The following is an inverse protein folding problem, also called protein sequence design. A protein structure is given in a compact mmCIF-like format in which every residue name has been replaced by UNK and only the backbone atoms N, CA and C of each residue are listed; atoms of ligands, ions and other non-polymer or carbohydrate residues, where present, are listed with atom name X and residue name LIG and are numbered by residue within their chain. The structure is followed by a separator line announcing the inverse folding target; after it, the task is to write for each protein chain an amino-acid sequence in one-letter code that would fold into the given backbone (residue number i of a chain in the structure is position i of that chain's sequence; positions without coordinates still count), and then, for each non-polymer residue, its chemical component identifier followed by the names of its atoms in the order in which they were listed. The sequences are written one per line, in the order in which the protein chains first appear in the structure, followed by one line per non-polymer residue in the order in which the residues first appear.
data_IF_292749919714
#
_entry.id   IF_292749919714
#
_cell.length_a   1.000
_cell.length_b   1.000
_cell.length_c   1.000
_cell.angle_alpha   90.00
_cell.angle_beta   90.00
_cell.angle_gamma   90.00
#
_symmetry.space_group_name_H-M   'P 1'
#
loop_
_entity.id
_entity.type
_entity.pdbx_description
1 polymer ?
#
# COMPACT_ATOMS: atom_id res chain seq x y z
N UNK A 1 25.50 -3.27 3.66
CA UNK A 1 26.18 -3.37 5.51
C UNK A 1 24.60 -4.12 6.12
N UNK A 2 24.64 -5.07 6.91
CA UNK A 2 23.73 -4.64 8.57
C UNK A 2 23.78 -2.96 8.81
N UNK A 3 22.61 -3.03 8.73
CA UNK A 3 22.72 -1.23 9.25
C UNK A 3 22.19 -0.19 8.26
N UNK A 4 21.99 -0.79 6.79
CA UNK A 4 21.82 0.54 5.74
C UNK A 4 20.74 1.07 5.96
N UNK A 5 19.73 0.10 6.41
CA UNK A 5 18.01 0.50 6.18
C UNK A 5 17.92 1.40 7.51
N UNK A 6 17.55 2.33 7.57
CA UNK A 6 17.14 3.09 8.61
C UNK A 6 15.82 2.15 9.58
N UNK A 7 15.82 2.15 10.21
CA UNK A 7 14.06 1.30 11.01
C UNK A 7 13.32 2.76 10.42
N UNK A 8 11.90 2.05 10.17
CA UNK A 8 11.00 2.98 10.51
C UNK A 8 10.90 4.54 11.43
N UNK A 9 11.32 4.12 12.37
CA UNK A 9 11.58 4.97 13.70
C UNK A 9 12.42 6.21 13.62
N UNK A 10 13.59 5.76 12.50
CA UNK A 10 14.54 6.77 11.87
C UNK A 10 14.64 6.82 10.51
N UNK A 11 13.59 6.50 9.78
CA UNK A 11 13.41 6.79 8.68
C UNK A 11 12.39 8.20 8.00
N UNK A 12 11.60 8.07 9.27
CA UNK A 12 10.45 8.90 9.69
C UNK A 12 9.22 8.38 8.26
N UNK A 13 8.18 7.81 9.10
CA UNK A 13 6.94 7.66 8.18
C UNK A 13 5.86 8.83 8.74
N UNK A 14 5.71 9.43 7.52
CA UNK A 14 4.78 10.71 7.59
C UNK A 14 3.37 9.77 7.94
N UNK A 15 2.81 10.31 9.32
CA UNK A 15 1.52 9.45 9.52
C UNK A 15 0.49 9.63 8.68
N UNK A 16 0.19 11.01 8.02
CA UNK A 16 -0.68 10.94 7.19
C UNK A 16 -0.71 9.92 6.06
N UNK A 17 0.67 9.24 5.46
CA UNK A 17 0.91 8.48 4.36
C UNK A 17 0.36 7.06 5.40
N UNK A 18 0.38 6.45 6.27
CA UNK A 18 -0.04 5.74 7.25
C UNK A 18 -1.37 5.63 6.99
N UNK A 19 -2.08 6.54 7.58
CA UNK A 19 -3.21 6.68 7.36
C UNK A 19 -4.21 6.65 5.72
N UNK A 20 -3.41 7.19 4.60
CA UNK A 20 -3.93 7.22 3.76
C UNK A 20 -3.85 5.66 2.71
N UNK A 21 -2.71 5.17 3.05
CA UNK A 21 -2.40 3.44 2.95
C UNK A 21 -3.08 2.33 3.77
N UNK A 22 -3.69 3.15 4.87
CA UNK A 22 -4.62 2.02 5.81
C UNK A 22 -6.09 2.02 5.35
N UNK A 23 -6.70 3.51 4.55
CA UNK A 23 -7.96 3.46 4.28
C UNK A 23 -8.00 2.84 3.06
N UNK A 24 -6.68 2.91 2.31
CA UNK A 24 -6.87 2.15 1.21
C UNK A 24 -7.10 0.16 1.39
N UNK A 25 -6.39 -0.22 2.36
CA UNK A 25 -6.45 -1.69 2.62
C UNK A 25 -7.43 -1.88 3.53
N UNK A 26 -7.62 -0.88 4.01
CA UNK A 26 -9.22 -1.46 4.87
C UNK A 26 -10.85 -1.17 3.79
N UNK A 27 -10.64 -0.33 2.08
CA UNK A 27 -11.26 -1.07 1.64
C UNK A 27 -11.25 -1.63 0.82
N UNK A 28 -10.41 -2.31 0.71
CA UNK A 28 -9.46 -3.61 -0.24
C UNK A 28 -10.72 -4.82 0.91
N UNK A 29 -10.34 -4.86 2.27
CA UNK A 29 -10.44 -5.77 3.29
C UNK A 29 -12.16 -5.44 3.19
N UNK A 30 -13.01 -4.93 3.30
CA UNK A 30 -14.31 -4.26 2.57
C UNK A 30 -14.93 -5.18 1.13
N UNK A 31 -14.27 -5.12 0.16
CA UNK A 31 -14.73 -5.61 -0.59
C UNK A 31 -14.65 -7.30 -0.76
N UNK A 32 -13.81 -7.22 -0.26
CA UNK A 32 -13.13 -8.82 0.13
C UNK A 32 -14.17 -9.46 0.73
N UNK A 33 -14.87 -8.90 1.95
CA UNK A 33 -15.94 -9.81 3.03
C UNK A 33 -17.05 -9.32 2.22
N UNK A 34 -17.77 -7.87 1.90
CA UNK A 34 -19.23 -7.94 1.39
C UNK A 34 -19.34 -8.69 -0.19
N UNK A 35 -18.15 -9.00 -0.85
CA UNK A 35 -18.28 -9.60 -1.89
C UNK A 35 -18.45 -8.42 -3.56
N UNK A 36 -18.29 -7.53 -3.62
CA UNK A 36 -17.91 -6.47 -4.47
C UNK A 36 -16.64 -5.53 -5.01
N UNK A 37 -17.35 -4.74 -5.95
CA UNK A 37 -16.56 -4.08 -6.71
C UNK A 37 -15.22 -5.56 -7.42
N UNK A 38 -14.15 -4.69 -7.75
CA UNK A 38 -13.08 -5.38 -8.12
C UNK A 38 -12.02 -5.17 -7.06
N UNK A 39 -11.98 -6.20 -6.29
CA UNK A 39 -10.03 -6.48 -5.23
C UNK A 39 -8.89 -5.79 -6.02
N UNK A 40 -7.77 -5.28 -5.34
CA UNK A 40 -6.60 -5.24 -5.71
C UNK A 40 -5.41 -7.02 -6.24
N UNK A 41 -6.22 -7.94 -5.84
CA UNK A 41 -5.91 -9.43 -5.67
C UNK A 41 -4.86 -9.01 -7.19
N UNK A 42 -3.55 -10.22 -7.02
CA UNK A 42 -2.81 -10.23 -7.96
C UNK A 42 -2.03 -8.61 -9.08
N UNK A 43 -2.79 -7.69 -8.34
CA UNK A 43 -2.25 -6.44 -8.37
C UNK A 43 -1.42 -5.59 -6.85
N UNK A 44 -0.58 -5.02 -7.25
CA UNK A 44 0.26 -4.13 -6.40
C UNK A 44 0.11 -3.08 -6.50
N UNK A 45 -0.61 -2.18 -5.77
CA UNK A 45 -0.74 -0.89 -5.83
C UNK A 45 0.04 0.45 -4.77
N UNK A 46 1.32 0.65 -5.90
CA UNK A 46 1.78 2.24 -5.78
C UNK A 46 1.29 3.25 -5.69
N UNK A 47 1.24 3.73 -4.40
CA UNK A 47 1.00 5.09 -3.68
C UNK A 47 2.35 6.37 -3.86
N UNK A 48 2.94 7.26 -4.74
CA UNK A 48 3.90 8.03 -4.64
C UNK A 48 3.31 9.39 -4.22
N UNK A 49 3.22 9.70 -2.62
CA UNK A 49 2.94 10.71 -2.17
C UNK A 49 2.96 12.27 -2.27
N UNK A 50 4.68 11.97 -2.76
CA UNK A 50 4.96 13.59 -2.86
C UNK A 50 4.56 13.93 -4.40
N UNK A 51 4.32 13.44 -5.71
CA UNK A 51 3.87 13.49 -6.87
C UNK A 51 2.13 12.94 -6.51
N UNK A 52 1.99 12.47 -5.44
CA UNK A 52 0.06 12.33 -5.33
C UNK A 52 -0.44 10.96 -6.76
N UNK A 53 0.82 10.35 -7.20
CA UNK A 53 0.54 9.66 -8.09
C UNK A 53 -0.18 7.88 -7.90
N UNK A 54 -0.94 6.93 -8.29
CA UNK A 54 -1.29 5.71 -8.16
C UNK A 54 -0.97 5.18 -9.43
N UNK A 55 -0.29 3.74 -9.22
CA UNK A 55 0.24 2.86 -10.41
C UNK A 55 0.01 1.88 -9.45
N UNK A 56 -0.31 0.58 -11.00
CA UNK A 56 -0.79 -0.87 -10.27
C UNK A 56 0.33 -1.38 -11.36
N UNK A 57 1.06 -2.72 -10.65
CA UNK A 57 1.71 -3.77 -10.97
C UNK A 57 1.27 -5.05 -10.55
N UNK A 58 0.65 -5.68 -11.87
CA UNK A 58 0.48 -7.37 -11.53
C UNK A 58 1.71 -7.71 -11.49
N UNK A 59 1.09 -8.96 -10.36
CA UNK A 59 2.80 -10.14 -10.23
C UNK A 59 1.63 -11.23 -10.24
N UNK A 60 2.55 -12.13 -10.80
CA UNK A 60 2.13 -13.64 -10.79
C UNK A 60 2.30 -14.53 -9.00
N UNK A 61 1.13 -14.98 -9.09
CA UNK A 61 1.59 -15.59 -7.84
C UNK A 61 1.96 -16.72 -8.39
N UNK A 62 3.17 -17.28 -7.89
CA UNK A 62 3.52 -18.94 -8.07
C UNK A 62 2.81 -19.90 -7.48
#
# INVERSE_FOLDING_TARGET
PPGLVPSCAVAGVLGVLTGVVGTLQAMEAIKLIAGIGEPLVGRLLLYDALAARFDTIRYKSS
#
